data_IF_045864247140
#
_entry.id   IF_045864247140
#
_cell.length_a   1.000
_cell.length_b   1.000
_cell.length_c   1.000
_cell.angle_alpha   90.00
_cell.angle_beta   90.00
_cell.angle_gamma   90.00
#
_symmetry.space_group_name_H-M   'P 1'
#
loop_
_entity.id
_entity.type
_entity.pdbx_description
1 polymer ?
#
# COMPACT_ATOMS: atom_id res chain seq x y z
N UNK A 1 -6.40 -75.06 7.16
CA UNK A 1 -5.19 -74.57 6.26
C UNK A 1 -6.14 -73.59 5.11
N UNK A 2 -6.68 -72.42 4.99
CA UNK A 2 -6.64 -71.69 3.81
C UNK A 2 -7.14 -70.08 4.45
N UNK A 3 -6.37 -69.21 4.76
CA UNK A 3 -6.26 -67.96 3.84
C UNK A 3 -7.66 -67.55 3.68
N UNK A 4 -7.55 -66.19 4.46
CA UNK A 4 -9.20 -65.27 4.01
C UNK A 4 -8.61 -63.88 4.27
N UNK A 5 -8.43 -63.89 2.43
CA UNK A 5 -7.90 -62.85 1.97
C UNK A 5 -9.50 -61.82 1.23
N UNK A 6 -9.21 -60.89 1.25
CA UNK A 6 -9.95 -59.93 0.61
C UNK A 6 -11.13 -58.89 1.57
N UNK A 7 -10.44 -58.19 2.45
CA UNK A 7 -11.56 -57.15 3.00
C UNK A 7 -10.89 -55.73 3.02
N UNK A 8 -9.38 -55.43 2.62
CA UNK A 8 -8.67 -54.67 3.25
C UNK A 8 -8.36 -53.42 2.45
N UNK A 9 -8.84 -53.15 0.77
CA UNK A 9 -8.12 -53.04 -0.12
C UNK A 9 -9.25 -51.31 -1.14
N UNK A 10 -10.27 -51.65 -0.09
CA UNK A 10 -11.03 -51.02 -1.29
C UNK A 10 -11.60 -49.87 -0.66
N UNK A 11 -11.02 -49.57 1.03
CA UNK A 11 -11.13 -48.80 1.92
C UNK A 11 -9.92 -47.43 2.41
N UNK A 12 -8.82 -48.01 1.73
CA UNK A 12 -7.75 -47.19 2.01
C UNK A 12 -7.53 -46.05 0.43
N UNK A 13 -8.48 -46.25 -0.83
CA UNK A 13 -8.01 -45.27 -1.98
C UNK A 13 -9.29 -43.45 -1.82
N UNK A 14 -10.21 -43.94 -0.91
CA UNK A 14 -11.14 -42.89 -0.64
C UNK A 14 -10.71 -41.54 0.76
N UNK A 15 -9.76 -42.34 1.32
CA UNK A 15 -9.51 -41.36 2.47
C UNK A 15 -8.17 -40.98 2.40
N UNK A 16 -7.20 -41.51 0.94
CA UNK A 16 -6.20 -41.11 0.72
C UNK A 16 -6.45 -39.51 -0.45
N UNK A 17 -7.69 -39.91 -1.32
CA UNK A 17 -8.26 -38.81 -2.23
C UNK A 17 -8.59 -37.70 -1.19
N UNK A 18 -9.19 -37.92 -0.05
CA UNK A 18 -9.39 -36.57 0.43
C UNK A 18 -8.59 -35.57 1.23
N UNK A 19 -7.07 -36.91 1.65
CA UNK A 19 -5.95 -36.14 2.34
C UNK A 19 -5.31 -35.45 1.19
N UNK A 20 -5.26 -35.87 -0.25
CA UNK A 20 -4.71 -35.25 -0.96
C UNK A 20 -5.16 -33.64 -1.44
N UNK A 21 -6.66 -33.89 -1.47
CA UNK A 21 -7.38 -32.27 -1.39
C UNK A 21 -7.50 -31.42 -0.38
N UNK A 22 -7.16 -32.03 0.65
CA UNK A 22 -6.92 -31.35 2.37
C UNK A 22 -6.04 -30.37 1.95
N UNK A 23 -4.62 -31.10 1.46
CA UNK A 23 -3.48 -30.52 1.07
C UNK A 23 -2.44 -29.99 0.28
N UNK A 24 -3.63 -30.23 -0.84
CA UNK A 24 -3.68 -29.19 -1.46
C UNK A 24 -4.30 -28.27 -2.42
N UNK A 25 -4.95 -27.87 -1.56
CA UNK A 25 -5.89 -26.76 -1.47
C UNK A 25 -5.56 -25.77 -0.42
N UNK A 26 -4.36 -25.98 0.37
CA UNK A 26 -3.80 -24.95 0.87
C UNK A 26 -3.01 -24.08 0.69
N UNK A 27 -1.94 -24.64 -0.62
CA UNK A 27 -1.13 -23.70 -1.09
C UNK A 27 -1.50 -22.68 -2.05
N UNK A 28 -2.74 -21.52 -1.83
CA UNK A 28 -2.95 -20.52 -2.34
C UNK A 28 -1.93 -19.72 -1.98
N UNK A 29 -0.41 -19.44 -2.33
CA UNK A 29 0.10 -18.40 -2.05
C UNK A 29 -0.23 -17.27 -2.27
N UNK A 30 -0.73 -16.68 -1.52
CA UNK A 30 -1.35 -15.39 -1.41
C UNK A 30 -0.22 -14.55 -1.89
N UNK A 31 -0.45 -13.90 -3.58
CA UNK A 31 0.59 -12.94 -3.85
C UNK A 31 -0.22 -11.45 -3.37
N UNK A 32 0.06 -10.77 -2.13
CA UNK A 32 -0.52 -9.79 -1.46
C UNK A 32 0.77 -9.05 -3.20
N UNK A 33 -0.23 -8.93 -3.78
CA UNK A 33 0.41 -7.10 -4.47
C UNK A 33 -0.32 -5.84 -4.18
N UNK A 34 0.59 -5.61 -2.86
CA UNK A 34 0.71 -4.17 -3.10
C UNK A 34 1.35 -3.80 -3.87
N UNK A 35 0.43 -3.14 -4.43
CA UNK A 35 1.09 -2.03 -5.51
C UNK A 35 2.29 -0.96 -5.18
N UNK A 36 2.51 -1.14 -4.22
CA UNK A 36 3.22 0.43 -3.94
C UNK A 36 4.63 -0.61 -2.81
N UNK A 37 4.98 -1.47 -3.19
CA UNK A 37 6.45 -1.35 -1.99
C UNK A 37 6.72 -0.63 -1.17
N UNK A 38 7.02 0.01 -0.03
CA UNK A 38 7.56 0.72 0.85
C UNK A 38 8.61 1.40 0.38
N UNK A 39 9.41 2.22 0.11
CA UNK A 39 10.95 2.62 -0.26
C UNK A 39 11.74 1.72 0.73
N UNK A 40 12.62 1.24 -0.21
CA UNK A 40 13.31 0.23 0.42
C UNK A 40 14.49 0.70 1.44
N UNK A 41 14.57 1.75 1.22
CA UNK A 41 15.29 2.27 2.55
C UNK A 41 14.36 3.66 3.31
N UNK A 42 14.63 3.40 4.49
CA UNK A 42 13.68 3.87 5.49
C UNK A 42 14.89 5.39 5.92
N UNK A 43 15.68 5.92 4.53
CA UNK A 43 15.97 7.44 5.09
C UNK A 43 15.05 8.78 5.15
N UNK A 44 15.45 9.30 6.23
CA UNK A 44 14.58 10.47 6.39
C UNK A 44 14.91 11.56 5.25
N UNK A 45 13.56 11.68 4.87
CA UNK A 45 13.27 12.87 3.93
C UNK A 45 14.12 14.00 4.24
N UNK A 46 14.63 14.36 2.88
CA UNK A 46 15.78 15.26 2.75
C UNK A 46 15.06 16.50 3.32
N UNK A 47 16.04 17.40 3.61
CA UNK A 47 15.22 18.82 4.23
C UNK A 47 15.09 19.73 3.18
N UNK A 48 14.23 20.77 3.42
CA UNK A 48 14.13 21.91 2.46
C UNK A 48 13.91 23.25 3.22
N UNK A 49 13.77 24.19 2.31
CA UNK A 49 13.00 25.52 3.20
C UNK A 49 12.71 25.92 1.44
N UNK A 50 11.44 26.56 1.59
CA UNK A 50 10.58 26.88 0.53
C UNK A 50 9.49 28.16 0.86
N UNK A 51 9.37 29.33 0.20
CA UNK A 51 7.96 30.27 0.13
C UNK A 51 7.48 29.96 -0.38
N UNK A 52 6.31 29.81 0.47
CA UNK A 52 4.86 29.19 0.03
C UNK A 52 4.27 30.56 -0.74
N UNK A 53 2.83 29.92 -1.20
CA UNK A 53 2.18 30.90 -1.84
C UNK A 53 1.41 32.12 -0.41
N UNK A 54 1.41 31.84 0.78
CA UNK A 54 1.01 32.14 1.52
C UNK A 54 1.77 33.50 2.26
N UNK A 55 3.40 33.79 1.26
CA UNK A 55 4.54 34.53 1.72
C UNK A 55 4.99 34.03 2.58
N UNK A 56 5.00 32.56 3.15
CA UNK A 56 5.71 32.23 4.75
C UNK A 56 6.61 31.35 4.14
N UNK A 57 7.75 31.56 4.89
CA UNK A 57 8.59 30.06 4.33
C UNK A 57 8.35 28.72 5.41
N UNK A 58 7.89 27.55 4.31
CA UNK A 58 8.05 26.33 4.89
C UNK A 58 9.32 25.59 5.05
N UNK A 59 9.13 24.66 6.04
CA UNK A 59 10.57 24.26 5.95
C UNK A 59 9.86 22.52 6.88
N UNK A 60 10.52 21.78 6.29
CA UNK A 60 10.32 20.19 6.86
C UNK A 60 10.48 19.68 8.04
N UNK A 61 11.43 20.59 9.12
CA UNK A 61 11.07 20.71 10.36
C UNK A 61 9.55 20.99 11.08
N UNK A 62 8.79 22.23 10.14
CA UNK A 62 7.90 22.64 10.95
C UNK A 62 6.79 21.85 10.57
N UNK A 63 6.89 20.62 9.43
CA UNK A 63 6.08 19.59 9.48
C UNK A 63 6.04 18.22 10.42
N UNK A 64 7.04 18.62 11.32
CA UNK A 64 7.57 17.32 12.31
C UNK A 64 5.96 16.88 13.21
N UNK A 65 6.05 15.87 13.49
CA UNK A 65 5.06 15.05 14.08
C UNK A 65 3.27 15.01 13.64
N UNK A 66 3.26 15.18 11.95
CA UNK A 66 2.42 15.89 11.03
C UNK A 66 2.80 13.90 10.33
N UNK A 67 1.74 13.51 9.67
CA UNK A 67 1.79 12.63 8.84
C UNK A 67 1.41 13.58 7.39
N UNK A 68 2.35 13.90 6.78
CA UNK A 68 2.67 14.53 5.70
C UNK A 68 2.64 13.96 3.85
N UNK A 69 1.06 14.11 3.28
CA UNK A 69 1.48 13.81 2.06
C UNK A 69 2.13 14.93 1.43
N UNK A 70 2.86 14.64 0.77
CA UNK A 70 3.46 15.12 -0.76
C UNK A 70 3.19 14.71 -1.87
N UNK A 71 2.86 16.09 -2.43
CA UNK A 71 2.36 15.72 -4.48
C UNK A 71 3.05 16.72 -4.47
N UNK A 72 3.91 16.04 -5.64
CA UNK A 72 4.58 17.26 -6.67
C UNK A 72 3.63 17.27 -8.09
N UNK A 73 3.49 18.43 -8.52
CA UNK A 73 2.46 18.98 -9.19
C UNK A 73 2.82 20.19 -10.39
N UNK A 74 2.69 20.17 -11.17
CA UNK A 74 2.61 21.20 -12.49
C UNK A 74 0.87 21.90 -13.16
N UNK A 75 0.96 22.65 -13.70
CA UNK A 75 0.40 23.50 -14.10
C UNK A 75 -0.47 22.52 -16.05
N UNK A 76 0.55 21.85 -16.70
CA UNK A 76 0.47 21.29 -17.63
C UNK A 76 0.28 19.67 -16.70
N UNK A 77 0.29 19.61 -15.91
CA UNK A 77 0.19 17.86 -15.52
C UNK A 77 -1.41 17.84 -15.17
N UNK A 78 -2.55 17.75 -16.07
CA UNK A 78 -3.40 16.81 -16.26
C UNK A 78 -4.22 15.97 -15.55
N UNK A 79 -3.06 14.66 -14.82
CA UNK A 79 -3.07 13.48 -13.36
C UNK A 79 -3.27 14.04 -12.61
N UNK A 80 -2.36 15.08 -12.35
CA UNK A 80 -2.51 15.99 -11.45
C UNK A 80 -3.46 16.68 -10.61
N UNK A 81 -4.07 17.30 -11.75
CA UNK A 81 -5.74 18.67 -12.04
C UNK A 81 -6.58 17.66 -11.51
N UNK A 82 -6.79 16.22 -12.02
CA UNK A 82 -7.82 15.28 -11.69
C UNK A 82 -7.63 14.89 -10.13
N UNK A 83 -6.50 14.34 -9.53
CA UNK A 83 -6.05 14.37 -8.05
C UNK A 83 -6.57 15.51 -7.19
N UNK A 84 -6.76 16.32 -7.72
CA UNK A 84 -6.47 17.13 -6.48
C UNK A 84 -8.14 17.33 -5.67
N UNK A 85 -9.11 17.10 -6.60
CA UNK A 85 -10.34 17.20 -5.63
C UNK A 85 -10.32 16.20 -4.24
N UNK A 86 -9.58 15.42 -4.70
CA UNK A 86 -9.46 14.01 -3.75
C UNK A 86 -8.52 14.05 -2.70
N UNK A 87 -7.46 15.21 -3.31
CA UNK A 87 -6.50 15.48 -1.85
C UNK A 87 -6.82 16.25 -0.86
N UNK A 88 -7.59 17.46 -1.59
CA UNK A 88 -8.59 18.97 -0.88
C UNK A 88 -9.93 17.93 0.09
N UNK A 89 -10.65 16.49 -0.45
CA UNK A 89 -11.31 16.09 0.20
C UNK A 89 -10.53 15.35 1.34
N UNK A 90 -9.39 14.54 0.93
CA UNK A 90 -8.70 14.21 1.95
C UNK A 90 -8.23 14.88 3.46
N UNK A 91 -7.80 16.05 2.54
CA UNK A 91 -7.02 17.64 3.64
C UNK A 91 -8.29 17.85 4.79
N UNK A 92 -9.61 18.15 4.31
CA UNK A 92 -10.76 18.96 5.19
C UNK A 92 -11.38 17.19 5.82
N UNK A 93 -11.24 16.22 5.79
CA UNK A 93 -11.53 14.98 6.60
C UNK A 93 -10.45 14.85 7.65
N UNK A 94 -9.67 14.89 7.10
CA UNK A 94 -8.24 14.24 8.60
C UNK A 94 -7.98 16.06 9.39
N UNK A 95 -7.95 15.10 10.47
CA UNK A 95 -7.16 16.06 11.37
C UNK A 95 -5.90 17.03 10.87
N UNK A 96 -5.99 17.91 10.73
CA UNK A 96 -5.29 18.70 10.54
C UNK A 96 -4.04 19.18 11.29
N UNK A 97 -4.50 18.91 12.75
CA UNK A 97 -3.30 18.65 13.59
C UNK A 97 -2.11 17.35 13.39
N UNK A 98 -2.66 16.82 12.62
CA UNK A 98 -1.52 15.19 12.84
C UNK A 98 -1.38 14.66 11.09
N UNK A 99 -2.40 15.15 10.57
CA UNK A 99 -1.91 15.19 8.98
C UNK A 99 -2.21 16.47 8.14
N UNK A 100 -1.10 16.28 6.93
CA UNK A 100 -1.09 18.02 5.84
C UNK A 100 -0.94 17.20 4.79
N UNK A 101 -1.32 17.79 4.07
CA UNK A 101 -1.02 18.13 2.49
C UNK A 101 -0.13 19.17 2.13
N UNK A 102 1.31 18.72 1.29
CA UNK A 102 2.17 19.72 1.11
C UNK A 102 2.28 19.58 -0.84
N UNK A 103 1.41 20.47 -1.65
CA UNK A 103 1.32 20.86 -2.77
C UNK A 103 3.06 21.38 -3.35
N UNK A 104 4.13 20.73 -3.78
CA UNK A 104 5.36 20.92 -4.51
C UNK A 104 4.99 21.26 -6.34
N UNK A 105 4.78 22.42 -6.58
CA UNK A 105 4.88 23.07 -7.71
C UNK A 105 6.39 22.84 -8.59
N UNK A 106 6.67 22.08 -9.43
CA UNK A 106 7.53 21.44 -9.93
C UNK A 106 7.92 21.91 -11.42
N UNK A 107 6.86 23.15 -12.18
CA UNK A 107 6.64 23.53 -13.65
C UNK A 107 7.44 25.28 -13.53
N UNK A 108 7.77 25.38 -15.14
CA UNK A 108 8.13 26.71 -15.01
C UNK A 108 7.08 27.68 -14.52
N UNK A 109 8.00 28.55 -13.64
CA UNK A 109 7.65 29.71 -12.88
C UNK A 109 6.79 30.85 -13.96
#
# INVERSE_FOLDING_TARGET
MRINQSTNVVKKPLILIFTCLITFGTNSLSSNQYLMDPMPNKEKAPDFIMMGMDEKEHTLDGLKGRFVLVNFWATWCTPCKMEMPTLEAIHKRMDNEKFTVLGIHVGPG
#
